data_IF_398913568200
#
_entry.id   IF_398913568200
#
_cell.length_a   1.000
_cell.length_b   1.000
_cell.length_c   1.000
_cell.angle_alpha   90.00
_cell.angle_beta   90.00
_cell.angle_gamma   90.00
#
_symmetry.space_group_name_H-M   'P 1'
#
loop_
_entity.id
_entity.type
_entity.pdbx_description
1 polymer ?
#
# COMPACT_ATOMS: atom_id res chain seq x y z
N UNK A 1 29.14 24.75 -33.82
CA UNK A 1 29.23 24.61 -32.68
C UNK A 1 28.33 24.48 -31.89
N UNK A 2 27.32 24.06 -30.71
CA UNK A 2 26.37 24.36 -30.25
C UNK A 2 26.24 24.25 -28.99
N UNK A 3 26.56 25.34 -28.16
CA UNK A 3 27.01 25.79 -26.63
C UNK A 3 25.78 25.50 -25.85
N UNK A 4 25.60 23.91 -24.83
CA UNK A 4 24.54 23.77 -24.30
C UNK A 4 24.20 24.56 -23.25
N UNK A 5 24.27 25.79 -22.94
CA UNK A 5 23.43 26.57 -21.86
C UNK A 5 21.78 26.59 -22.51
N UNK A 6 21.13 25.42 -21.94
CA UNK A 6 20.04 25.93 -21.94
C UNK A 6 19.76 25.68 -20.15
N UNK A 7 18.40 26.12 -20.04
CA UNK A 7 17.71 26.44 -18.32
C UNK A 7 17.28 24.44 -18.47
N UNK A 8 17.19 23.68 -17.53
CA UNK A 8 17.15 22.95 -16.61
C UNK A 8 15.34 22.49 -17.79
N UNK A 9 14.26 23.45 -17.84
CA UNK A 9 13.24 22.75 -18.05
C UNK A 9 13.34 22.10 -19.88
N UNK A 10 13.67 22.76 -20.18
CA UNK A 10 14.87 22.49 -21.86
C UNK A 10 15.71 21.21 -21.97
N UNK A 11 15.90 20.46 -20.74
CA UNK A 11 17.33 19.57 -21.27
C UNK A 11 15.51 18.26 -20.82
N UNK A 12 17.02 17.03 -22.02
CA UNK A 12 15.94 15.85 -21.86
C UNK A 12 16.10 14.77 -20.53
N UNK A 13 14.90 14.21 -20.22
CA UNK A 13 14.98 13.15 -19.02
C UNK A 13 14.85 12.26 -19.30
N UNK A 14 15.10 11.11 -18.92
CA UNK A 14 14.56 9.86 -18.97
C UNK A 14 14.37 9.37 -18.01
N UNK A 15 12.57 9.13 -17.61
CA UNK A 15 12.11 8.96 -16.48
C UNK A 15 11.61 7.40 -16.32
N UNK A 16 11.42 6.77 -17.17
CA UNK A 16 10.65 5.02 -17.29
C UNK A 16 10.40 4.50 -18.41
N UNK A 17 10.71 3.35 -18.66
CA UNK A 17 10.13 3.22 -20.07
C UNK A 17 8.41 3.23 -20.17
N UNK A 18 7.69 3.45 -18.82
CA UNK A 18 6.33 3.33 -18.99
C UNK A 18 6.23 4.72 -18.58
N UNK A 19 6.89 5.86 -19.07
CA UNK A 19 6.72 7.30 -18.87
C UNK A 19 5.97 7.90 -19.97
N UNK A 20 4.64 8.47 -20.03
CA UNK A 20 3.91 8.99 -20.88
C UNK A 20 4.37 10.16 -21.51
N UNK A 21 5.38 11.27 -21.01
CA UNK A 21 6.55 12.22 -21.34
C UNK A 21 7.55 11.61 -22.01
N UNK A 22 7.56 10.30 -22.96
CA UNK A 22 8.97 9.69 -23.42
C UNK A 22 8.72 11.08 -24.82
N UNK A 23 7.68 11.43 -25.69
CA UNK A 23 7.44 12.12 -26.68
C UNK A 23 7.72 13.38 -26.39
N UNK A 24 7.70 13.78 -25.73
CA UNK A 24 7.97 15.42 -25.07
C UNK A 24 9.70 15.72 -24.93
N UNK A 25 10.23 14.74 -24.36
CA UNK A 25 11.58 14.73 -24.40
C UNK A 25 12.70 14.06 -25.41
N UNK A 26 12.13 13.13 -26.19
CA UNK A 26 12.43 12.78 -27.76
C UNK A 26 12.79 14.00 -28.46
N UNK A 27 11.42 14.74 -28.66
CA UNK A 27 11.34 16.08 -29.43
C UNK A 27 12.71 16.95 -28.95
N UNK A 28 12.69 16.91 -27.83
CA UNK A 28 13.93 17.83 -27.20
C UNK A 28 15.06 16.89 -27.61
N UNK A 29 15.12 16.22 -27.58
CA UNK A 29 16.49 15.25 -27.92
C UNK A 29 16.72 15.04 -29.12
N UNK A 30 15.66 15.14 -30.66
CA UNK A 30 16.20 15.33 -31.76
C UNK A 30 16.35 16.51 -32.30
N UNK A 31 16.80 17.99 -31.19
CA UNK A 31 17.19 19.13 -31.52
C UNK A 31 18.95 18.72 -31.55
N UNK A 32 19.18 18.47 -30.65
CA UNK A 32 20.44 17.53 -30.42
C UNK A 32 21.13 16.60 -30.75
N UNK A 33 19.92 15.61 -31.50
CA UNK A 33 20.99 14.79 -32.45
C UNK A 33 20.94 15.35 -33.84
N UNK A 34 20.52 16.41 -34.12
CA UNK A 34 20.53 17.18 -35.65
C UNK A 34 21.80 18.16 -35.62
N UNK A 35 22.11 18.44 -34.45
CA UNK A 35 22.99 19.23 -33.88
C UNK A 35 24.66 18.70 -34.01
N UNK A 36 25.56 19.54 -34.34
CA UNK A 36 27.13 19.30 -34.10
C UNK A 36 27.58 19.27 -32.66
N UNK A 37 27.92 18.11 -31.49
CA UNK A 37 28.04 18.20 -30.79
C UNK A 37 29.90 18.27 -30.24
N UNK A 38 30.06 19.13 -29.32
CA UNK A 38 31.25 19.49 -29.42
C UNK A 38 32.30 18.52 -28.75
N UNK A 39 33.07 17.76 -29.00
CA UNK A 39 33.94 16.87 -28.42
C UNK A 39 34.64 17.01 -27.00
N UNK A 40 34.75 18.66 -26.69
CA UNK A 40 35.19 18.88 -25.29
C UNK A 40 34.27 19.73 -24.40
N UNK A 41 33.17 18.99 -23.97
CA UNK A 41 31.89 19.53 -22.62
C UNK A 41 32.37 19.18 -21.59
N UNK A 42 32.35 20.25 -20.59
CA UNK A 42 32.76 20.75 -19.67
C UNK A 42 31.71 20.97 -18.12
N UNK A 43 30.25 20.61 -18.89
CA UNK A 43 29.61 21.01 -18.48
C UNK A 43 28.41 19.53 -17.97
N UNK A 44 28.67 18.85 -16.62
CA UNK A 44 28.03 18.20 -16.17
C UNK A 44 27.04 17.74 -16.66
N UNK A 45 25.94 18.81 -16.64
CA UNK A 45 24.39 18.50 -16.92
C UNK A 45 24.12 18.31 -18.32
N UNK A 46 25.09 18.49 -19.44
CA UNK A 46 25.14 18.33 -21.06
C UNK A 46 25.63 17.35 -20.98
N UNK A 47 26.65 16.06 -20.07
CA UNK A 47 27.27 14.93 -20.01
C UNK A 47 25.98 13.86 -19.49
N UNK A 48 25.28 14.55 -18.66
CA UNK A 48 24.13 13.86 -18.16
C UNK A 48 22.68 13.61 -19.29
N UNK A 49 22.54 14.81 -19.63
CA UNK A 49 21.92 15.05 -20.25
C UNK A 49 22.24 14.00 -21.81
N UNK A 50 23.38 13.85 -22.26
CA UNK A 50 23.75 12.74 -23.48
C UNK A 50 23.17 11.12 -22.90
N UNK A 51 23.20 11.26 -21.62
CA UNK A 51 23.24 9.90 -20.95
C UNK A 51 21.80 9.36 -21.12
N UNK A 52 21.10 10.52 -20.67
CA UNK A 52 19.36 9.97 -20.77
C UNK A 52 18.94 10.24 -21.58
N UNK A 53 19.56 10.93 -23.27
CA UNK A 53 19.11 10.37 -24.38
C UNK A 53 19.60 9.37 -24.63
N UNK A 54 20.92 8.57 -24.55
CA UNK A 54 21.03 7.42 -24.78
C UNK A 54 20.39 6.05 -23.98
N UNK A 55 19.82 6.08 -22.96
CA UNK A 55 18.54 5.22 -22.00
C UNK A 55 17.48 5.23 -23.28
N UNK A 56 16.83 6.39 -23.84
CA UNK A 56 15.73 5.84 -24.50
C UNK A 56 16.43 4.99 -25.64
N UNK A 57 17.16 5.38 -26.42
CA UNK A 57 17.64 4.42 -27.33
C UNK A 57 18.09 2.98 -27.23
N UNK A 58 18.84 2.75 -26.25
CA UNK A 58 18.90 1.29 -25.06
C UNK A 58 17.50 0.34 -24.80
N UNK A 59 16.31 1.23 -25.03
CA UNK A 59 15.02 0.64 -24.10
C UNK A 59 14.05 0.87 -25.94
N UNK A 60 14.62 1.29 -26.54
CA UNK A 60 14.21 1.05 -27.83
C UNK A 60 12.95 2.15 -27.84
N UNK A 61 13.22 2.83 -27.36
CA UNK A 61 11.94 3.97 -27.62
C UNK A 61 12.40 5.25 -28.42
N UNK A 62 11.80 5.24 -29.46
CA UNK A 62 11.46 6.42 -30.77
C UNK A 62 10.32 7.04 -30.84
N UNK A 63 10.50 8.79 -31.44
CA UNK A 63 9.21 9.34 -31.91
C UNK A 63 8.39 8.41 -33.41
N UNK A 64 7.49 8.60 -33.23
CA UNK A 64 6.46 7.81 -34.04
C UNK A 64 6.82 8.89 -35.61
N UNK A 65 7.31 9.81 -35.09
CA UNK A 65 7.50 10.69 -36.51
C UNK A 65 8.64 10.62 -37.03
N UNK A 66 10.14 9.71 -36.50
CA UNK A 66 10.97 9.38 -37.12
C UNK A 66 11.04 7.98 -38.07
N UNK A 67 11.62 8.31 -39.03
CA UNK A 67 11.97 7.22 -40.30
C UNK A 67 12.73 6.47 -39.90
N UNK A 68 12.99 5.05 -40.73
CA UNK A 68 13.95 4.15 -40.40
C UNK A 68 14.88 4.13 -40.40
N UNK A 69 15.70 4.96 -41.49
CA UNK A 69 16.85 6.33 -41.51
C UNK A 69 17.16 7.05 -40.86
N UNK A 70 15.95 7.91 -40.06
CA UNK A 70 16.54 8.64 -38.83
C UNK A 70 16.88 7.79 -37.84
N UNK A 71 16.06 6.72 -37.09
CA UNK A 71 16.93 5.87 -36.23
C UNK A 71 17.94 5.40 -36.47
N UNK A 72 18.51 4.60 -37.53
CA UNK A 72 19.54 4.03 -37.71
C UNK A 72 20.60 5.44 -37.40
N UNK A 73 20.61 6.68 -37.92
CA UNK A 73 21.46 7.73 -37.97
C UNK A 73 21.43 8.59 -36.53
N UNK A 74 20.61 8.43 -36.14
CA UNK A 74 21.05 8.91 -34.65
C UNK A 74 21.11 7.49 -33.79
N UNK A 75 20.94 6.58 -33.69
CA UNK A 75 21.53 5.27 -33.04
C UNK A 75 23.20 5.24 -33.05
N UNK A 76 23.53 5.75 -34.39
CA UNK A 76 25.34 6.19 -34.95
C UNK A 76 25.78 7.02 -33.79
N UNK A 77 25.08 8.00 -34.00
CA UNK A 77 25.27 9.13 -33.25
C UNK A 77 25.25 8.95 -31.32
N UNK A 78 24.13 8.76 -31.01
CA UNK A 78 24.24 8.30 -29.90
C UNK A 78 25.56 7.38 -29.29
N UNK A 79 25.87 6.10 -30.18
CA UNK A 79 26.95 5.47 -29.64
C UNK A 79 27.94 6.20 -29.50
N UNK A 80 27.89 7.60 -30.10
CA UNK A 80 29.50 8.43 -29.66
C UNK A 80 29.28 9.03 -28.49
N UNK A 81 28.62 9.13 -27.74
CA UNK A 81 28.19 10.12 -26.47
C UNK A 81 28.99 8.92 -25.18
N UNK A 82 28.75 7.40 -25.58
CA UNK A 82 29.44 6.83 -24.42
C UNK A 82 30.72 7.20 -24.27
N UNK A 83 31.31 7.50 -25.26
CA UNK A 83 33.24 8.09 -25.03
C UNK A 83 32.91 9.13 -24.24
N UNK A 84 32.52 10.14 -25.02
CA UNK A 84 32.33 11.31 -24.23
C UNK A 84 31.84 11.34 -22.48
N UNK A 85 30.57 10.52 -22.43
CA UNK A 85 30.53 10.26 -20.71
C UNK A 85 31.64 9.56 -19.77
N UNK A 86 32.18 8.93 -20.38
CA UNK A 86 33.10 8.19 -19.98
C UNK A 86 34.41 8.76 -19.67
N UNK A 87 35.03 9.84 -20.25
CA UNK A 87 35.90 10.46 -20.85
C UNK A 87 35.60 11.88 -19.47
N UNK A 88 34.58 12.28 -19.36
CA UNK A 88 34.03 13.22 -18.42
C UNK A 88 34.04 12.25 -16.89
N UNK A 89 33.39 11.43 -16.89
CA UNK A 89 32.91 11.42 -15.72
C UNK A 89 33.97 10.25 -15.13
N UNK A 90 35.01 9.90 -15.24
CA UNK A 90 36.65 9.36 -15.03
C UNK A 90 37.41 10.40 -14.46
N UNK A 91 37.23 11.84 -15.12
CA UNK A 91 38.16 12.64 -14.08
C UNK A 91 37.43 13.09 -12.84
N UNK A 92 36.25 12.82 -12.95
CA UNK A 92 35.98 13.46 -11.57
C UNK A 92 36.54 12.88 -10.27
N UNK A 93 36.76 13.65 -9.91
CA UNK A 93 37.59 13.30 -8.61
C UNK A 93 37.55 14.23 -6.93
N UNK A 94 38.17 13.84 -6.02
CA UNK A 94 38.25 14.68 -4.62
C UNK A 94 37.90 15.75 -4.69
N UNK A 95 38.83 16.32 -5.63
CA UNK A 95 39.18 17.86 -5.88
C UNK A 95 38.55 18.68 -7.04
N UNK A 96 37.30 17.99 -7.51
CA UNK A 96 36.37 18.34 -8.05
C UNK A 96 34.76 18.06 -8.29
N UNK A 97 34.80 17.17 -7.02
CA UNK A 97 33.42 16.44 -7.09
C UNK A 97 32.28 17.29 -6.59
N UNK A 98 32.53 18.44 -5.67
CA UNK A 98 31.93 19.10 -5.17
C UNK A 98 31.26 20.10 -6.17
N UNK A 99 32.30 21.24 -6.67
CA UNK A 99 32.19 21.75 -7.76
C UNK A 99 31.03 21.49 -8.52
N UNK A 100 31.25 20.07 -9.10
CA UNK A 100 30.45 19.48 -10.20
C UNK A 100 28.95 19.20 -9.55
N UNK A 101 28.95 18.26 -8.73
CA UNK A 101 27.47 18.12 -7.83
C UNK A 101 26.98 19.03 -7.14
N UNK A 102 27.24 20.49 -6.86
CA UNK A 102 26.33 21.71 -6.71
C UNK A 102 25.81 22.33 -8.20
N UNK A 103 26.26 22.27 -8.96
CA UNK A 103 25.84 22.14 -10.52
C UNK A 103 24.85 21.04 -10.94
N UNK A 104 24.85 20.19 -10.48
CA UNK A 104 23.15 19.00 -11.28
C UNK A 104 22.19 20.13 -10.90
N UNK A 105 21.74 19.77 -12.22
CA UNK A 105 20.41 19.93 -12.28
C UNK A 105 19.57 18.88 -11.70
N UNK A 106 18.26 19.02 -10.97
CA UNK A 106 17.43 18.09 -9.96
C UNK A 106 17.03 16.71 -10.84
N UNK A 107 17.15 17.04 -11.87
CA UNK A 107 16.27 15.70 -12.57
C UNK A 107 17.48 14.61 -13.12
N UNK A 108 18.82 14.82 -12.96
CA UNK A 108 19.76 14.11 -13.02
C UNK A 108 20.50 13.44 -11.58
N UNK A 109 20.07 13.96 -10.92
CA UNK A 109 21.03 13.05 -9.14
C UNK A 109 20.81 11.47 -9.66
N UNK A 110 19.78 10.82 -10.18
CA UNK A 110 19.77 9.08 -10.01
C UNK A 110 20.91 9.17 -10.98
N UNK A 111 20.87 9.49 -12.20
CA UNK A 111 21.63 9.61 -13.71
C UNK A 111 23.32 9.64 -13.03
N UNK A 112 23.63 10.55 -12.16
CA UNK A 112 24.85 10.79 -11.84
C UNK A 112 25.40 9.67 -11.16
N UNK A 113 24.89 9.63 -10.19
CA UNK A 113 24.97 8.46 -8.64
C UNK A 113 25.30 7.23 -10.05
N UNK A 114 24.47 6.74 -10.42
CA UNK A 114 24.25 5.46 -11.22
C UNK A 114 26.01 5.81 -11.78
N UNK A 115 26.10 6.66 -12.48
CA UNK A 115 27.53 6.70 -13.45
C UNK A 115 28.83 6.57 -12.85
N UNK A 116 28.77 7.35 -11.32
CA UNK A 116 29.81 7.24 -10.41
C UNK A 116 29.64 5.84 -9.83
N UNK A 117 28.66 5.32 -9.91
CA UNK A 117 28.90 3.65 -9.29
C UNK A 117 29.57 2.64 -10.18
N UNK A 118 28.86 3.12 -11.51
CA UNK A 118 29.15 2.37 -12.58
C UNK A 118 30.65 2.35 -13.34
N UNK A 119 31.23 3.66 -13.59
CA UNK A 119 32.72 3.77 -13.67
C UNK A 119 33.52 3.48 -12.27
N UNK A 120 32.85 3.28 -11.16
CA UNK A 120 33.71 3.32 -9.67
C UNK A 120 34.46 4.47 -9.13
N UNK A 121 33.93 5.22 -9.65
CA UNK A 121 34.41 6.55 -9.07
C UNK A 121 34.17 7.12 -8.00
N UNK A 122 33.48 6.80 -7.08
CA UNK A 122 33.57 6.37 -5.52
C UNK A 122 34.59 6.22 -4.84
N UNK A 123 35.20 5.17 -5.49
CA UNK A 123 36.95 4.76 -5.07
C UNK A 123 37.44 6.40 -4.64
N UNK A 124 37.83 7.26 -5.51
CA UNK A 124 38.50 8.48 -5.68
C UNK A 124 38.00 9.81 -5.36
N UNK A 125 36.84 9.24 -4.71
CA UNK A 125 36.16 9.92 -3.72
C UNK A 125 36.01 10.13 -1.70
N UNK A 126 36.45 10.86 -1.28
CA UNK A 126 36.56 10.46 0.14
C UNK A 126 35.06 10.96 0.64
N UNK A 127 35.07 9.75 1.67
CA UNK A 127 34.38 10.00 2.90
C UNK A 127 33.19 11.59 3.08
N UNK A 128 34.32 12.26 3.43
CA UNK A 128 33.88 14.18 3.76
C UNK A 128 33.13 14.76 2.82
N UNK A 129 33.44 14.43 1.29
CA UNK A 129 32.52 14.58 0.36
C UNK A 129 31.36 14.27 0.37
N UNK A 130 30.94 13.13 0.93
CA UNK A 130 29.86 12.19 0.56
C UNK A 130 28.66 13.24 2.46
N UNK A 131 29.67 13.06 3.28
CA UNK A 131 28.98 13.77 4.47
C UNK A 131 28.70 15.52 4.02
N UNK A 132 29.43 16.22 3.07
CA UNK A 132 29.47 17.47 3.06
C UNK A 132 27.87 17.51 2.36
N UNK A 133 27.59 16.67 1.00
CA UNK A 133 26.47 16.53 0.25
C UNK A 133 25.26 16.12 1.38
N UNK A 134 25.33 15.11 2.06
CA UNK A 134 24.41 14.94 2.77
C UNK A 134 23.94 15.83 3.92
N UNK A 135 24.95 16.93 4.02
CA UNK A 135 24.83 17.63 5.35
C UNK A 135 23.95 18.93 4.51
N UNK A 136 24.74 19.36 3.04
CA UNK A 136 23.60 20.34 2.61
C UNK A 136 22.49 19.42 1.28
N UNK A 137 22.19 18.52 1.43
CA UNK A 137 21.13 17.98 0.39
C UNK A 137 20.96 16.28 1.32
N UNK A 138 20.18 16.30 2.54
CA UNK A 138 19.85 14.95 2.95
C UNK A 138 18.93 14.07 2.16
N UNK A 139 18.48 14.68 1.41
CA UNK A 139 17.69 14.09 0.47
C UNK A 139 17.75 13.11 -0.84
N UNK A 140 19.50 13.31 -1.02
CA UNK A 140 20.46 12.28 -1.49
C UNK A 140 20.64 11.15 -1.09
N UNK A 141 21.03 10.85 0.18
CA UNK A 141 20.72 9.51 0.52
C UNK A 141 20.18 8.63 0.15
N UNK A 142 18.75 8.59 -0.48
CA UNK A 142 18.31 7.58 -1.52
C UNK A 142 18.44 7.36 -2.41
N UNK A 143 19.53 7.92 -3.54
CA UNK A 143 19.94 7.89 -4.44
C UNK A 143 20.86 6.92 -4.24
N UNK A 144 22.00 7.63 -2.67
CA UNK A 144 23.31 6.55 -2.15
C UNK A 144 22.89 5.48 -2.04
N UNK A 145 21.59 5.35 -1.20
CA UNK A 145 21.51 3.44 -0.73
C UNK A 145 20.72 2.73 -1.80
N UNK A 146 20.23 3.45 -3.28
CA UNK A 146 20.14 2.37 -4.17
C UNK A 146 21.53 1.94 -4.92
N UNK A 147 22.67 2.14 -4.41
CA UNK A 147 24.18 1.50 -5.08
C UNK A 147 24.78 0.79 -3.89
N UNK A 148 24.89 -0.41 -4.42
CA UNK A 148 25.62 -1.39 -3.01
C UNK A 148 26.75 -1.01 -3.09
N UNK A 149 27.64 -0.62 -4.09
CA UNK A 149 29.02 0.07 -3.85
C UNK A 149 29.25 1.23 -3.21
N UNK A 150 28.17 1.84 -3.42
CA UNK A 150 28.50 3.16 -2.93
C UNK A 150 27.82 3.04 -1.29
N UNK A 151 27.22 2.50 -0.77
CA UNK A 151 26.57 1.83 0.51
C UNK A 151 27.98 1.16 1.25
N UNK A 152 28.90 0.21 0.73
CA UNK A 152 29.87 -0.04 1.50
C UNK A 152 30.99 0.57 1.41
N UNK A 153 30.91 1.51 0.36
CA UNK A 153 32.14 2.37 0.39
C UNK A 153 32.01 3.11 1.37
N UNK A 154 30.42 4.20 1.83
CA UNK A 154 30.29 4.84 2.24
C UNK A 154 30.00 4.66 3.63
N UNK A 155 30.16 3.60 4.39
CA UNK A 155 29.47 2.55 5.28
C UNK A 155 28.99 3.40 6.31
N UNK A 156 30.26 3.99 6.78
CA UNK A 156 30.09 4.87 8.42
C UNK A 156 29.56 5.99 8.16
N UNK A 157 29.65 7.15 7.17
CA UNK A 157 28.79 8.06 6.93
C UNK A 157 27.36 8.16 6.90
N UNK A 158 27.29 6.91 6.36
CA UNK A 158 25.77 6.72 6.08
C UNK A 158 24.94 6.22 7.35
N UNK A 159 25.96 5.29 7.85
CA UNK A 159 25.33 4.79 9.21
C UNK A 159 25.34 5.96 10.47
N UNK A 160 26.06 7.09 10.75
CA UNK A 160 25.73 7.83 11.15
C UNK A 160 24.73 8.92 10.80
N UNK A 161 24.54 8.88 9.49
CA UNK A 161 23.82 9.92 8.94
C UNK A 161 22.31 9.51 9.00
N UNK A 162 21.85 8.31 8.35
CA UNK A 162 20.48 7.46 8.80
C UNK A 162 20.27 7.28 10.53
N UNK A 163 21.39 7.73 11.76
CA UNK A 163 20.77 7.61 12.73
C UNK A 163 20.64 8.65 13.25
N UNK A 164 21.23 10.16 12.53
CA UNK A 164 20.72 11.70 13.04
C UNK A 164 19.83 12.20 12.32
N UNK A 165 19.20 11.75 11.36
CA UNK A 165 17.88 12.03 10.27
C UNK A 165 17.12 11.56 10.42
N UNK A 166 15.72 12.20 11.00
CA UNK A 166 14.78 11.71 11.57
C UNK A 166 13.48 11.20 9.93
N UNK A 167 14.07 11.18 8.91
CA UNK A 167 13.37 11.12 7.91
C UNK A 167 13.82 9.38 7.33
N UNK A 168 14.87 9.44 8.25
CA UNK A 168 15.75 7.95 7.74
C UNK A 168 14.38 6.73 8.33
N UNK A 169 13.83 6.83 9.03
CA UNK A 169 12.30 6.36 9.49
C UNK A 169 11.76 5.74 7.93
N UNK A 170 11.82 6.50 7.58
CA UNK A 170 11.05 6.56 6.21
C UNK A 170 11.25 5.62 4.68
N UNK A 171 12.73 5.73 4.97
CA UNK A 171 13.21 5.10 4.27
C UNK A 171 13.61 3.50 4.64
N UNK A 172 13.65 3.42 6.28
CA UNK A 172 13.69 1.89 6.74
C UNK A 172 12.07 1.24 6.36
N UNK A 173 11.34 2.32 6.85
CA UNK A 173 10.14 1.20 6.78
C UNK A 173 9.65 0.99 4.86
N UNK A 174 10.04 2.01 3.97
CA UNK A 174 10.01 1.64 2.33
C UNK A 174 10.72 0.26 2.00
N UNK A 175 11.44 0.34 2.91
CA UNK A 175 12.53 -1.52 2.83
C UNK A 175 11.54 -2.23 3.36
N UNK A 176 11.35 -2.69 4.71
CA UNK A 176 10.82 -3.75 5.04
C UNK A 176 9.31 -3.65 5.29
N UNK A 177 8.34 -2.64 5.24
CA UNK A 177 6.90 -2.86 5.63
C UNK A 177 5.78 -2.10 4.35
N UNK A 178 6.63 -0.93 3.65
CA UNK A 178 5.73 -0.53 2.63
C UNK A 178 5.75 -1.19 1.69
N UNK A 179 4.29 -1.60 0.75
CA UNK A 179 4.00 -2.25 -0.55
C UNK A 179 4.43 -1.35 -1.21
N UNK A 180 5.11 -2.15 -2.21
CA UNK A 180 5.54 -1.54 -3.93
C UNK A 180 5.13 -1.38 -4.59
N UNK A 181 5.08 0.16 -4.97
CA UNK A 181 3.94 0.41 -6.26
C UNK A 181 5.02 0.29 -7.54
N UNK A 182 4.62 0.91 -8.72
CA UNK A 182 5.66 0.37 -10.26
C UNK A 182 6.85 1.07 -10.28
N UNK A 183 7.88 0.34 -10.48
CA UNK A 183 8.84 0.99 -10.65
C UNK A 183 10.35 1.21 -9.30
N UNK A 184 9.93 0.90 -8.54
CA UNK A 184 10.37 1.10 -6.91
C UNK A 184 12.11 0.61 -7.28
N UNK A 185 13.08 1.78 -7.15
CA UNK A 185 14.65 1.68 -7.07
C UNK A 185 14.69 -0.02 -5.92
N UNK A 186 15.83 -0.66 -5.96
CA UNK A 186 15.90 -1.40 -4.83
C UNK A 186 16.68 -0.66 -3.60
N UNK A 187 16.54 -0.54 -2.45
CA UNK A 187 17.31 0.31 -1.43
C UNK A 187 18.44 -0.67 -0.90
N UNK A 188 19.48 -0.64 -0.19
CA UNK A 188 20.96 -1.17 0.97
C UNK A 188 21.10 -0.53 1.71
N UNK A 189 20.73 -1.49 3.03
CA UNK A 189 21.38 -0.60 4.21
C UNK A 189 22.93 -1.02 4.56
N UNK A 190 23.16 0.22 5.05
CA UNK A 190 24.71 -0.12 5.38
C UNK A 190 24.78 -1.18 6.84
N UNK A 191 25.75 -2.12 6.26
CA UNK A 191 26.13 -3.30 7.14
C UNK A 191 26.31 -2.71 9.15
N UNK A 192 26.55 -1.79 9.06
CA UNK A 192 26.79 -0.93 10.36
C UNK A 192 25.40 -0.93 11.27
N UNK A 193 24.18 -0.77 10.59
CA UNK A 193 23.00 -0.49 11.38
C UNK A 193 22.44 -1.68 11.72
N UNK A 194 22.47 -2.09 13.35
CA UNK A 194 21.84 -3.11 14.20
C UNK A 194 20.31 -3.37 14.35
N UNK A 195 20.00 -4.22 14.94
CA UNK A 195 18.52 -3.73 15.03
C UNK A 195 17.67 -3.11 15.85
N UNK A 196 18.58 -2.46 16.92
CA UNK A 196 18.48 -1.33 17.72
C UNK A 196 18.46 -0.03 17.59
N UNK A 197 19.41 -0.13 16.76
CA UNK A 197 19.54 0.74 15.67
C UNK A 197 18.32 1.74 14.68
N UNK A 198 17.84 0.41 13.86
CA UNK A 198 17.05 0.66 13.27
C UNK A 198 15.54 0.67 14.10
N UNK A 199 15.32 0.56 15.11
CA UNK A 199 14.37 0.86 16.08
C UNK A 199 14.61 2.01 17.02
N UNK A 200 15.75 2.58 17.23
CA UNK A 200 16.02 3.99 18.13
C UNK A 200 15.75 4.78 17.09
N UNK A 201 15.55 4.68 15.49
CA UNK A 201 14.84 5.67 14.53
C UNK A 201 13.84 5.72 14.74
N UNK A 202 13.04 4.48 14.55
CA UNK A 202 11.52 4.76 14.31
C UNK A 202 11.30 5.53 16.02
N UNK A 203 11.75 5.38 16.75
CA UNK A 203 11.42 5.92 18.13
C UNK A 203 11.55 7.66 18.22
N UNK A 204 12.30 7.66 17.54
CA UNK A 204 12.66 8.78 17.46
C UNK A 204 11.89 9.85 16.14
N UNK A 205 11.58 8.87 14.95
CA UNK A 205 10.91 9.52 14.26
C UNK A 205 9.26 9.85 15.22
N UNK A 206 8.83 8.81 15.31
CA UNK A 206 7.72 8.76 16.01
C UNK A 206 7.07 9.80 17.43
N UNK A 207 8.24 10.00 18.00
CA UNK A 207 8.69 10.88 18.80
C UNK A 207 8.81 12.82 18.27
N UNK A 208 8.94 12.69 16.95
CA UNK A 208 8.93 14.27 15.92
C UNK A 208 7.57 15.06 15.83
N UNK A 209 7.72 16.10 16.31
CA UNK A 209 6.78 16.68 15.30
C UNK A 209 6.84 17.07 13.81
N UNK A 210 7.51 16.35 13.24
CA UNK A 210 7.57 16.24 11.78
C UNK A 210 6.83 14.70 11.33
N UNK A 211 6.51 14.04 11.94
CA UNK A 211 6.43 12.43 11.82
C UNK A 211 5.02 12.57 10.96
N UNK A 212 5.18 11.77 9.77
CA UNK A 212 4.02 11.58 8.89
C UNK A 212 3.32 10.76 9.19
N UNK A 213 1.83 11.33 9.62
CA UNK A 213 0.58 10.60 10.36
C UNK A 213 0.25 9.17 9.64
N UNK A 214 0.57 8.84 8.10
CA UNK A 214 0.69 7.98 7.33
C UNK A 214 1.58 6.25 7.49
N UNK A 215 2.63 7.37 8.01
CA UNK A 215 3.07 5.81 8.47
C UNK A 215 3.43 5.27 9.83
N UNK A 216 2.35 5.85 10.56
CA UNK A 216 2.30 4.94 12.10
C UNK A 216 1.30 4.12 12.65
N UNK A 217 0.01 4.09 11.18
CA UNK A 217 -0.23 2.67 11.25
C UNK A 217 0.54 1.77 10.62
N UNK A 218 1.23 1.87 9.97
CA UNK A 218 2.32 0.78 9.18
C UNK A 218 3.25 0.41 10.35
N UNK A 219 3.43 1.02 11.12
CA UNK A 219 4.84 1.06 12.54
C UNK A 219 3.68 0.45 13.63
N UNK A 220 2.81 1.02 14.12
CA UNK A 220 1.89 -0.29 14.59
C UNK A 220 1.59 -1.58 14.01
N UNK A 221 1.74 -2.18 12.92
CA UNK A 221 1.19 -3.31 12.60
C UNK A 221 2.62 -3.86 11.85
N UNK A 222 3.52 -3.17 11.84
CA UNK A 222 5.11 -3.64 11.19
C UNK A 222 5.19 -5.56 11.96
N UNK A 223 5.64 -6.25 10.96
CA UNK A 223 5.80 -7.85 10.96
C UNK A 223 7.19 -7.92 11.61
N UNK A 224 7.71 -9.22 12.45
CA UNK A 224 8.91 -9.53 12.80
C UNK A 224 9.50 -9.67 11.79
N UNK A 225 10.76 -9.30 11.31
CA UNK A 225 11.69 -9.69 10.55
C UNK A 225 12.89 -9.89 11.01
N UNK A 226 13.95 -10.61 9.96
CA UNK A 226 15.22 -11.21 10.85
C UNK A 226 16.19 -9.99 11.07
N UNK A 227 15.86 -9.46 10.27
CA UNK A 227 16.86 -7.55 10.44
C UNK A 227 16.26 -6.44 10.74
N UNK A 228 14.47 -6.11 11.18
CA UNK A 228 14.23 -5.24 11.13
C UNK A 228 12.89 -5.87 12.21
N UNK A 229 12.69 -5.71 13.41
CA UNK A 229 11.98 -5.97 14.54
C UNK A 229 11.58 -4.38 15.11
N UNK A 230 10.35 -4.09 15.74
CA UNK A 230 9.67 -2.92 16.29
C UNK A 230 8.93 -3.55 17.51
N UNK A 231 9.68 -3.01 18.77
CA UNK A 231 8.90 -3.82 19.98
C UNK A 231 7.50 -3.62 20.20
N UNK A 232 6.25 -4.00 21.22
CA UNK A 232 5.14 -3.63 21.63
C UNK A 232 5.14 -2.21 21.64
N UNK A 233 5.87 -2.09 22.50
CA UNK A 233 6.33 -0.74 23.36
C UNK A 233 5.95 0.61 22.42
N UNK A 234 6.58 0.50 21.02
CA UNK A 234 7.59 1.42 20.31
C UNK A 234 5.68 1.21 19.17
N UNK A 235 5.41 -0.08 19.21
CA UNK A 235 4.12 -0.08 18.37
C UNK A 235 2.87 0.64 19.41
N UNK A 236 2.98 0.61 20.38
CA UNK A 236 2.01 1.38 21.32
C UNK A 236 2.10 2.86 21.45
N UNK A 237 3.39 3.42 21.44
CA UNK A 237 3.59 4.55 21.25
C UNK A 237 3.29 5.52 19.62
N UNK A 238 3.45 4.51 18.58
CA UNK A 238 3.13 4.86 17.11
C UNK A 238 1.12 4.68 16.93
N UNK A 239 0.96 3.77 17.83
CA UNK A 239 -1.10 3.66 17.87
C UNK A 239 -1.38 5.37 18.56
N UNK A 240 -0.35 5.39 19.96
CA UNK A 240 -1.15 6.61 20.65
C UNK A 240 -0.69 8.10 19.75
N UNK A 241 0.52 7.82 19.30
CA UNK A 241 0.44 9.08 18.06
C UNK A 241 0.05 9.18 17.12
N UNK A 242 -0.71 8.60 16.92
CA UNK A 242 -1.61 8.39 15.64
C UNK A 242 -2.74 9.03 16.31
N UNK A 243 -3.34 8.22 17.09
CA UNK A 243 -4.75 8.44 18.04
C UNK A 243 -5.19 10.16 18.10
N UNK A 244 -3.69 10.36 18.69
CA UNK A 244 -3.53 12.30 18.92
C UNK A 244 -3.30 12.85 17.63
N UNK A 245 -3.11 12.34 16.76
CA UNK A 245 -2.91 13.27 15.30
C UNK A 245 -4.20 13.39 14.53
N UNK A 246 -4.80 12.59 14.61
CA UNK A 246 -5.99 12.60 14.54
C UNK A 246 -6.97 13.17 15.19
N UNK A 247 -7.18 13.27 16.22
CA UNK A 247 -8.31 14.25 16.77
C UNK A 247 -7.75 15.58 16.47
N UNK A 248 -6.23 15.96 16.87
CA UNK A 248 -5.55 17.21 16.49
C UNK A 248 -6.44 17.60 14.95
N UNK A 249 -6.09 16.93 13.95
CA UNK A 249 -6.61 17.02 12.75
C UNK A 249 -8.58 17.68 12.56
N UNK A 250 -9.20 16.54 13.38
CA UNK A 250 -10.56 16.58 13.57
C UNK A 250 -11.06 17.73 14.46
N UNK A 251 -10.12 18.66 15.48
CA UNK A 251 -10.32 19.32 16.34
C UNK A 251 -9.52 20.74 16.04
N UNK A 252 -8.97 21.09 14.46
CA UNK A 252 -8.82 21.98 14.33
C UNK A 252 -9.67 22.35 13.15
N UNK A 253 -10.99 22.56 13.03
CA UNK A 253 -12.04 22.90 11.70
C UNK A 253 -11.74 23.02 10.77
N UNK A 254 -10.26 22.59 10.45
CA UNK A 254 -9.68 22.80 8.63
C UNK A 254 -9.79 21.77 7.65
N UNK A 255 -10.52 20.54 8.52
CA UNK A 255 -10.67 19.54 7.24
C UNK A 255 -11.83 20.00 6.75
N UNK A 256 -11.48 19.60 4.92
CA UNK A 256 -13.02 19.06 4.23
C UNK A 256 -12.84 17.80 4.96
N UNK A 257 -14.19 17.06 5.50
CA UNK A 257 -14.30 15.75 5.23
C UNK A 257 -15.03 15.42 4.24
N UNK A 258 -15.26 13.83 3.74
CA UNK A 258 -16.07 13.42 3.37
C UNK A 258 -16.72 12.50 3.56
N UNK A 259 -17.58 12.08 4.25
CA UNK A 259 -18.73 11.77 5.39
C UNK A 259 -19.36 10.69 4.40
N UNK A 260 -19.70 9.65 4.94
CA UNK A 260 -20.35 8.64 4.58
C UNK A 260 -20.92 7.72 5.57
N UNK A 261 -21.72 6.72 5.51
CA UNK A 261 -22.12 5.55 6.44
C UNK A 261 -23.74 4.86 5.46
N UNK A 262 -24.35 4.63 6.61
CA UNK A 262 -25.44 3.23 6.23
C UNK A 262 -26.39 4.23 7.59
N UNK A 263 -28.01 3.79 6.43
CA UNK A 263 -28.82 3.85 7.25
C UNK A 263 -29.81 2.42 7.26
N UNK A 264 -30.76 2.08 8.06
CA UNK A 264 -31.25 0.86 7.96
C UNK A 264 -32.59 1.16 8.55
N UNK A 265 -33.97 0.50 7.69
CA UNK A 265 -34.85 1.33 8.29
C UNK A 265 -36.15 -0.40 7.75
N UNK A 266 -36.90 -0.54 8.51
CA UNK A 266 -37.75 -1.62 8.49
C UNK A 266 -39.53 -0.77 8.37
N UNK A 267 -39.79 -0.15 7.24
CA UNK A 267 -41.11 0.75 7.22
C UNK A 267 -42.14 -0.80 7.04
N UNK A 268 -43.32 -0.37 7.62
CA UNK A 268 -44.62 -0.95 7.25
C UNK A 268 -45.50 -0.50 5.79
N UNK A 269 -45.78 -1.78 5.32
CA UNK A 269 -46.38 -1.32 3.99
C UNK A 269 -45.57 -0.97 2.86
N UNK A 270 -44.45 -1.85 3.13
CA UNK A 270 -43.11 -1.27 1.91
C UNK A 270 -43.80 -1.75 0.82
N UNK A 271 -43.38 -1.64 -0.44
CA UNK A 271 -43.62 -1.87 -1.69
C UNK A 271 -43.22 -2.31 -2.24
N UNK A 272 -42.05 -2.89 -1.55
CA UNK A 272 -41.10 -4.18 -1.88
C UNK A 272 -40.19 -4.72 -0.71
N UNK A 273 -39.62 -5.85 -0.08
CA UNK A 273 -39.80 -6.82 0.24
C UNK A 273 -38.25 -6.07 0.88
N UNK A 274 -37.37 -5.06 -0.31
CA UNK A 274 -36.02 -4.58 0.24
C UNK A 274 -35.74 -3.56 -0.84
N UNK A 275 -35.19 -2.88 -0.45
CA UNK A 275 -34.60 -1.61 -1.07
C UNK A 275 -33.72 -0.58 -0.47
N UNK A 276 -33.00 -0.08 -1.71
CA UNK A 276 -31.33 0.29 -1.53
C UNK A 276 -31.24 1.71 -1.79
N UNK A 277 -30.53 2.83 -1.39
CA UNK A 277 -30.46 3.97 -2.68
C UNK A 277 -29.24 4.56 -1.80
N UNK A 278 -28.75 5.39 -2.49
CA UNK A 278 -27.65 6.24 -1.96
C UNK A 278 -27.63 7.85 -2.11
N UNK A 279 -27.47 8.62 -0.80
CA UNK A 279 -27.73 9.74 -0.92
C UNK A 279 -26.46 10.10 -0.29
N UNK A 280 -26.00 11.35 -0.49
CA UNK A 280 -25.06 12.47 0.25
C UNK A 280 -23.81 10.73 1.22
N UNK A 281 -23.53 10.31 0.40
CA UNK A 281 -22.84 9.28 0.05
C UNK A 281 -22.91 8.37 1.69
N UNK A 282 -24.49 8.40 2.12
CA UNK A 282 -25.43 7.35 3.22
C UNK A 282 -25.69 6.59 1.84
N UNK A 283 -25.77 5.09 2.42
CA UNK A 283 -26.44 3.89 2.00
C UNK A 283 -27.67 3.78 3.11
N UNK A 284 -28.78 3.56 1.90
CA UNK A 284 -29.65 3.56 3.13
C UNK A 284 -30.51 2.48 2.24
N UNK A 285 -31.16 1.34 3.58
CA UNK A 285 -31.44 0.10 3.32
C UNK A 285 -33.08 -0.08 4.01
N UNK A 286 -34.06 -0.25 3.14
CA UNK A 286 -34.89 -0.43 3.74
C UNK A 286 -35.49 -1.90 3.80
N UNK A 287 -36.32 -2.58 5.01
CA UNK A 287 -36.91 -3.98 4.51
C UNK A 287 -38.29 -4.03 5.43
N UNK A 288 -38.58 -4.38 4.20
CA UNK A 288 -40.30 -4.67 4.73
C UNK A 288 -40.21 -5.16 5.95
N UNK A 289 -41.13 -4.42 6.82
CA UNK A 289 -41.34 -5.39 8.35
C UNK A 289 -42.64 -6.61 8.16
N UNK A 290 -43.64 -6.14 7.21
CA UNK A 290 -44.72 -6.87 7.20
C UNK A 290 -44.31 -8.52 6.66
N UNK A 291 -43.55 -8.13 5.39
CA UNK A 291 -42.88 -9.57 4.94
C UNK A 291 -41.99 -10.15 6.09
N UNK A 292 -41.29 -10.14 7.39
CA UNK A 292 -40.65 -10.28 8.38
C UNK A 292 -41.48 -10.87 9.28
N UNK A 293 -42.84 -10.22 9.56
CA UNK A 293 -44.02 -10.74 10.36
C UNK A 293 -44.75 -11.90 9.43
N UNK A 294 -45.01 -11.88 7.77
CA UNK A 294 -45.78 -12.75 7.41
C UNK A 294 -44.62 -13.67 7.62
N UNK A 295 -43.41 -14.22 7.08
CA UNK A 295 -42.56 -14.99 7.10
C UNK A 295 -41.89 -15.19 8.49
N UNK A 296 -42.45 -15.54 9.20
CA UNK A 296 -41.70 -15.59 11.07
C UNK A 296 -41.10 -16.90 11.21
N UNK A 297 -41.56 -18.02 9.97
CA UNK A 297 -41.31 -19.55 10.69
C UNK A 297 -39.43 -19.36 11.03
N UNK A 298 -38.84 -19.73 11.64
CA UNK A 298 -37.28 -19.82 12.07
C UNK A 298 -36.26 -20.13 11.35
N UNK A 299 -36.61 -21.01 10.14
CA UNK A 299 -35.87 -20.92 8.84
C UNK A 299 -35.82 -19.86 8.06
N UNK A 300 -36.88 -19.21 7.92
CA UNK A 300 -36.90 -18.48 7.17
C UNK A 300 -36.16 -16.93 7.41
N UNK A 301 -36.41 -17.23 8.92
CA UNK A 301 -35.83 -15.35 9.56
C UNK A 301 -34.57 -15.76 9.70
N UNK A 302 -33.89 -16.91 9.26
CA UNK A 302 -32.12 -17.27 9.49
C UNK A 302 -31.99 -17.12 7.57
N UNK A 303 -32.73 -17.56 6.49
CA UNK A 303 -32.85 -17.45 5.66
C UNK A 303 -32.55 -16.00 5.17
N UNK A 304 -33.35 -14.75 6.15
CA UNK A 304 -33.22 -13.40 5.90
C UNK A 304 -31.99 -12.49 5.55
N UNK A 305 -31.21 -13.37 6.20
CA UNK A 305 -29.42 -13.18 6.12
C UNK A 305 -29.04 -13.41 4.37
N UNK A 306 -28.92 -13.98 4.00
CA UNK A 306 -29.11 -13.97 2.66
C UNK A 306 -30.43 -13.45 1.70
N UNK A 307 -31.59 -13.82 2.07
CA UNK A 307 -32.58 -13.04 0.97
C UNK A 307 -32.46 -11.57 1.23
N UNK A 308 -32.39 -11.08 2.30
CA UNK A 308 -32.46 -9.51 2.66
C UNK A 308 -31.79 -9.30 2.23
N UNK A 309 -30.17 -9.82 3.41
CA UNK A 309 -29.10 -8.87 3.42
C UNK A 309 -27.73 -9.18 2.52
N UNK A 310 -28.27 -10.37 1.90
CA UNK A 310 -27.39 -10.82 0.62
C UNK A 310 -25.65 -10.83 1.15
N UNK A 311 -25.96 -11.59 2.63
CA UNK A 311 -23.97 -11.90 3.06
C UNK A 311 -23.45 -12.90 2.29
N UNK A 312 -24.56 -13.58 1.45
CA UNK A 312 -23.76 -14.78 0.44
C UNK A 312 -23.92 -14.64 -0.97
N UNK A 313 -23.26 -15.05 -1.76
CA UNK A 313 -23.46 -15.04 -3.10
C UNK A 313 -24.41 -15.81 -3.87
N UNK A 314 -24.57 -16.01 -5.09
CA UNK A 314 -25.48 -17.13 -5.39
C UNK A 314 -24.90 -18.27 -5.29
N UNK A 315 -23.67 -18.36 -5.15
CA UNK A 315 -22.55 -20.07 -4.60
C UNK A 315 -22.48 -20.16 -3.02
N UNK A 316 -23.54 -19.48 -2.40
CA UNK A 316 -23.06 -19.47 -0.45
C UNK A 316 -21.37 -19.01 -0.85
N UNK A 317 -20.89 -18.25 -1.33
CA UNK A 317 -19.51 -17.67 -0.67
C UNK A 317 -19.93 -16.47 0.23
N UNK A 318 -19.29 -16.29 1.34
CA UNK A 318 -19.49 -15.00 2.56
C UNK A 318 -19.33 -13.72 0.97
N UNK A 319 -19.83 -12.88 0.75
CA UNK A 319 -19.63 -11.91 -0.17
C UNK A 319 -19.48 -10.88 0.85
N UNK A 320 -19.22 -10.35 2.21
CA UNK A 320 -18.35 -9.59 2.79
C UNK A 320 -17.09 -9.27 3.05
N UNK A 321 -16.66 -9.69 1.55
CA UNK A 321 -15.19 -9.28 1.76
C UNK A 321 -14.80 -8.08 0.37
N UNK A 322 -13.91 -7.18 0.83
CA UNK A 322 -13.24 -6.51 -0.17
C UNK A 322 -13.13 -6.91 -1.44
N UNK A 323 -13.46 -5.55 -2.11
CA UNK A 323 -13.21 -6.19 -3.81
C UNK A 323 -12.40 -5.04 -4.31
N UNK A 324 -11.63 -5.43 -5.03
CA UNK A 324 -10.51 -4.88 -5.93
C UNK A 324 -10.85 -3.60 -7.11
N UNK A 325 -12.34 -4.61 -7.58
CA UNK A 325 -12.94 -3.53 -8.48
C UNK A 325 -13.95 -2.40 -8.13
N UNK A 326 -14.41 -2.52 -6.64
CA UNK A 326 -14.78 -1.56 -6.13
C UNK A 326 -14.34 -0.56 -5.30
N UNK A 327 -12.87 -0.41 -5.10
CA UNK A 327 -11.88 0.82 -5.06
C UNK A 327 -12.05 1.43 -6.10
N UNK A 328 -12.01 2.91 -5.42
CA UNK A 328 -11.77 4.21 -6.74
C UNK A 328 -10.38 3.95 -6.91
N UNK A 329 -9.80 4.54 -8.08
CA UNK A 329 -8.72 5.65 -8.75
C UNK A 329 -7.81 5.75 -7.08
N UNK A 330 -8.11 6.92 -6.55
CA UNK A 330 -7.40 7.76 -5.33
C UNK A 330 -7.24 6.56 -4.19
N UNK A 331 -8.46 5.88 -3.94
CA UNK A 331 -8.22 4.68 -3.17
C UNK A 331 -6.56 3.68 -3.18
N UNK A 332 -7.07 3.53 -4.47
CA UNK A 332 -5.93 2.45 -4.84
C UNK A 332 -4.38 2.73 -4.78
N UNK A 333 -4.52 4.16 -5.13
CA UNK A 333 -3.11 4.90 -5.47
C UNK A 333 -2.83 6.23 -4.58
N UNK A 334 -3.82 6.27 -3.57
CA UNK A 334 -2.71 7.72 -2.71
C UNK A 334 -2.74 6.91 -1.54
N UNK A 335 -1.29 7.70 -0.74
CA UNK A 335 -1.42 7.65 0.51
C UNK A 335 -0.21 6.00 0.64
N UNK A 336 0.59 5.82 1.74
CA UNK A 336 1.44 4.43 2.02
C UNK A 336 0.95 3.63 2.49
N UNK A 337 0.94 2.54 1.86
CA UNK A 337 0.12 1.06 2.42
C UNK A 337 1.40 -0.23 3.14
N UNK A 338 0.81 -0.84 3.64
CA UNK A 338 1.93 -2.02 4.24
C UNK A 338 1.53 -2.96 3.30
N UNK A 339 3.08 -3.88 3.09
CA UNK A 339 2.58 -5.37 2.23
C UNK A 339 1.74 -6.61 2.35
N UNK A 340 1.32 -5.99 4.29
CA UNK A 340 0.54 -7.27 4.68
C UNK A 340 -1.29 -6.61 5.37
N UNK A 341 -0.98 -5.40 4.56
CA UNK A 341 -2.27 -4.31 4.88
C UNK A 341 -3.70 -4.77 4.19
N UNK A 342 -4.57 -5.70 4.66
CA UNK A 342 -5.81 -5.27 4.41
C UNK A 342 -6.43 -4.48 3.47
N UNK A 343 -6.10 -4.38 2.10
CA UNK A 343 -6.86 -3.69 1.55
C UNK A 343 -8.38 -3.01 1.37
N UNK A 344 -8.62 -2.38 1.73
CA UNK A 344 -10.54 -1.86 1.60
C UNK A 344 -10.56 -0.22 1.19
N UNK A 345 -11.84 -0.15 0.82
CA UNK A 345 -12.29 1.02 0.19
C UNK A 345 -13.93 1.50 1.33
N UNK A 346 -13.90 2.88 1.03
CA UNK A 346 -15.34 2.98 1.04
C UNK A 346 -16.33 1.94 1.05
N UNK A 347 -16.46 1.88 -0.03
CA UNK A 347 -17.63 0.79 -0.45
C UNK A 347 -17.27 -0.52 0.48
N UNK A 348 -16.02 -1.10 0.86
CA UNK A 348 -15.86 -1.90 1.53
C UNK A 348 -16.65 -1.44 3.09
N UNK A 349 -16.06 -0.44 3.67
CA UNK A 349 -15.99 0.14 5.48
C UNK A 349 -18.16 0.45 5.55
N UNK A 350 -19.01 0.67 3.82
CA UNK A 350 -20.05 1.00 4.15
C UNK A 350 -20.50 -0.53 4.46
N UNK A 351 -20.13 -1.61 4.00
CA UNK A 351 -20.39 -2.65 3.63
C UNK A 351 -20.57 -3.80 5.13
N UNK A 352 -19.23 -3.12 5.61
CA UNK A 352 -19.25 -3.72 7.01
C UNK A 352 -20.22 -2.66 8.27
N UNK A 353 -19.97 -1.55 7.95
CA UNK A 353 -21.12 -0.96 8.90
C UNK A 353 -22.67 -1.24 8.68
N UNK A 354 -22.80 -1.72 7.52
CA UNK A 354 -24.09 -2.01 7.32
C UNK A 354 -24.38 -3.59 7.35
N UNK A 355 -23.35 -4.30 7.41
CA UNK A 355 -23.71 -5.88 7.67
C UNK A 355 -23.57 -5.67 9.91
N UNK A 356 -23.08 -4.67 10.10
CA UNK A 356 -23.06 -4.56 11.79
C UNK A 356 -24.46 -3.98 11.93
N UNK A 357 -25.24 -2.93 11.63
CA UNK A 357 -26.29 -2.51 11.74
C UNK A 357 -27.32 -3.41 11.55
N UNK A 358 -27.15 -4.33 10.42
CA UNK A 358 -28.40 -5.47 10.01
C UNK A 358 -28.11 -6.24 11.48
N UNK A 359 -27.16 -6.56 11.55
CA UNK A 359 -27.53 -7.61 12.47
C UNK A 359 -27.87 -7.38 14.12
N UNK A 360 -27.58 -5.99 14.29
CA UNK A 360 -28.16 -5.39 15.04
C UNK A 360 -29.76 -4.78 15.31
N UNK A 361 -29.97 -4.08 14.58
CA UNK A 361 -31.87 -3.94 14.08
C UNK A 361 -32.27 -4.97 13.89
N UNK A 362 -31.95 -5.99 13.00
CA UNK A 362 -32.42 -7.11 12.30
C UNK A 362 -32.86 -7.81 14.33
N UNK A 363 -31.91 -7.51 14.65
CA UNK A 363 -32.17 -8.40 16.69
C UNK A 363 -33.00 -8.05 17.08
N UNK A 364 -33.31 -6.27 17.40
CA UNK A 364 -34.32 -6.02 17.66
C UNK A 364 -35.69 -6.42 17.03
N UNK A 365 -35.72 -6.57 15.45
CA UNK A 365 -36.89 -6.72 15.19
C UNK A 365 -37.26 -8.33 15.64
N UNK A 366 -36.59 -8.81 15.77
CA UNK A 366 -36.80 -10.17 16.10
C UNK A 366 -37.47 -10.89 17.52
N UNK A 367 -36.46 -9.56 18.27
CA UNK A 367 -37.13 -9.73 19.61
C UNK A 367 -38.75 -9.21 19.92
N UNK A 368 -38.86 -8.26 18.94
CA UNK A 368 -40.22 -7.57 18.73
C UNK A 368 -41.31 -9.07 18.20
N UNK A 369 -40.37 -10.30 17.80
CA UNK A 369 -41.42 -11.43 16.87
C UNK A 369 -41.44 -12.41 17.86
N UNK A 370 -40.72 -12.50 19.52
CA UNK A 370 -40.03 -13.36 20.55
C UNK A 370 -39.22 -14.37 20.28
N UNK A 371 -38.19 -13.84 19.09
CA UNK A 371 -37.24 -14.73 18.94
C UNK A 371 -36.02 -13.76 19.26
N UNK A 372 -34.99 -14.73 19.74
CA UNK A 372 -33.12 -15.04 19.64
C UNK A 372 -32.66 -14.93 18.29
N UNK A 373 -31.38 -14.15 17.57
CA UNK A 373 -30.83 -14.61 16.88
C UNK A 373 -30.12 -16.18 17.58
N UNK A 374 -29.56 -16.39 18.47
CA UNK A 374 -29.14 -17.54 19.36
C UNK A 374 -30.03 -18.89 18.75
N UNK A 375 -31.18 -18.12 19.52
CA UNK A 375 -32.35 -19.49 19.44
C UNK A 375 -32.59 -19.87 17.88
N UNK A 376 -32.97 -19.02 17.55
CA UNK A 376 -32.86 -19.23 15.56
C UNK A 376 -31.94 -20.37 14.74
N UNK A 377 -30.65 -19.45 15.13
CA UNK A 377 -29.10 -20.67 14.70
C UNK A 377 -29.30 -21.78 15.60
N UNK A 378 -30.19 -21.84 16.98
CA UNK A 378 -29.57 -23.59 17.02
C UNK A 378 -31.12 -24.11 16.50
N UNK A 379 -32.02 -23.72 16.45
CA UNK A 379 -33.14 -24.47 15.78
C UNK A 379 -32.91 -24.49 14.54
N UNK A 380 -32.19 -24.01 13.86
CA UNK A 380 -31.92 -24.26 12.08
C UNK A 380 -30.83 -25.53 12.43
N UNK A 381 -29.95 -25.56 13.28
CA UNK A 381 -28.97 -26.54 12.99
C UNK A 381 -29.62 -27.71 13.98
N UNK A 382 -30.27 -27.83 15.12
CA UNK A 382 -30.77 -29.25 15.36
C UNK A 382 -31.85 -29.41 15.03
N UNK A 383 -32.89 -28.88 14.39
CA UNK A 383 -33.61 -29.28 14.01
C UNK A 383 -34.28 -29.19 12.39
N UNK A 384 -33.75 -27.60 11.83
CA UNK A 384 -34.13 -27.65 10.52
C UNK A 384 -33.16 -28.44 9.48
N UNK A 385 -32.10 -28.65 9.46
CA UNK A 385 -30.71 -29.01 8.78
C UNK A 385 -31.10 -30.69 8.97
N UNK A 386 -31.38 -31.28 10.19
CA UNK A 386 -31.66 -32.46 10.01
C UNK A 386 -33.18 -32.79 9.29
N UNK A 387 -34.08 -32.40 9.45
CA UNK A 387 -35.21 -32.63 8.54
C UNK A 387 -35.16 -32.00 6.97
N UNK A 388 -33.98 -31.43 7.07
CA UNK A 388 -34.34 -30.69 5.54
C UNK A 388 -33.03 -31.47 4.61
N UNK A 389 -31.91 -31.94 5.37
CA UNK A 389 -30.64 -32.54 4.98
C UNK A 389 -30.27 -33.23 5.40
N UNK A 390 -31.28 -34.64 6.18
CA UNK A 390 -30.20 -35.67 6.66
C UNK A 390 -29.51 -36.00 7.40
N UNK A 391 -29.14 -34.57 7.92
CA UNK A 391 -27.96 -34.26 9.40
C UNK A 391 -28.20 -35.02 10.25
N UNK A 392 -27.31 -35.93 10.72
CA UNK A 392 -27.41 -36.85 12.10
C UNK A 392 -27.96 -36.38 13.31
N UNK A 393 -29.34 -37.12 13.75
CA UNK A 393 -29.72 -36.66 14.53
C UNK A 393 -28.84 -36.31 16.22
N UNK A 394 -27.78 -36.78 16.39
CA UNK A 394 -26.88 -36.51 17.24
C UNK A 394 -25.85 -35.32 16.73
N UNK A 395 -26.21 -34.78 16.23
CA UNK A 395 -25.45 -33.48 15.56
C UNK A 395 -25.36 -32.46 16.65
N UNK A 396 -24.63 -32.13 17.32
CA UNK A 396 -24.86 -30.68 18.51
C UNK A 396 -24.69 -29.16 18.08
N UNK A 397 -25.10 -28.33 18.37
CA UNK A 397 -24.69 -27.12 18.40
C UNK A 397 -25.17 -26.58 19.84
N UNK A 398 -24.30 -25.64 20.64
CA UNK A 398 -24.65 -25.37 22.11
C UNK A 398 -24.32 -23.96 21.63
N UNK A 399 -25.58 -22.85 21.73
CA UNK A 399 -25.52 -21.62 22.35
C UNK A 399 -25.42 -21.15 23.56
N UNK A 400 -24.78 -19.77 23.34
CA UNK A 400 -24.46 -19.15 25.12
C UNK A 400 -26.42 -18.72 25.35
N UNK A 401 -26.49 -19.06 26.67
CA UNK A 401 -27.60 -18.74 27.27
C UNK A 401 -27.90 -16.90 26.92
N UNK A 402 -29.32 -16.46 26.87
CA UNK A 402 -29.49 -14.87 26.44
C UNK A 402 -28.87 -14.20 27.37
N UNK A 403 -28.70 -14.39 28.79
CA UNK A 403 -28.12 -13.19 29.36
C UNK A 403 -26.49 -13.64 29.81
N UNK A 404 -26.01 -14.29 28.34
CA UNK A 404 -24.46 -14.57 28.82
C UNK A 404 -23.88 -12.83 28.02
N UNK A 405 -23.11 -12.65 29.03
CA UNK A 405 -22.24 -11.01 28.67
C UNK A 405 -21.89 -11.43 27.56
N UNK A 406 -21.62 -10.13 26.49
CA UNK A 406 -20.95 -10.74 25.50
C UNK A 406 -19.57 -10.78 25.29
N UNK A 407 -19.10 -10.92 26.47
CA UNK A 407 -17.49 -11.76 26.49
C UNK A 407 -17.17 -13.42 26.47
N UNK A 408 -18.83 -13.85 27.08
CA UNK A 408 -18.83 -15.21 26.91
C UNK A 408 -19.88 -15.56 25.95
N UNK A 409 -20.29 -14.84 25.63
CA UNK A 409 -21.04 -15.01 24.04
C UNK A 409 -19.79 -15.35 22.73
N UNK A 410 -18.97 -14.53 22.91
CA UNK A 410 -17.64 -14.62 22.48
C UNK A 410 -16.80 -15.71 22.39
N UNK A 411 -16.74 -16.15 23.64
CA UNK A 411 -15.59 -17.30 24.29
C UNK A 411 -16.34 -18.63 24.11
N UNK A 412 -17.23 -18.83 24.17
CA UNK A 412 -18.16 -20.40 23.88
C UNK A 412 -18.94 -20.26 22.10
N UNK A 413 -19.38 -19.21 21.36
CA UNK A 413 -19.21 -19.07 20.14
C UNK A 413 -18.55 -19.45 19.35
N UNK A 414 -17.49 -19.36 19.21
CA UNK A 414 -15.94 -19.45 18.17
C UNK A 414 -15.46 -21.75 18.13
N UNK A 415 -15.19 -21.68 19.71
CA UNK A 415 -15.19 -23.30 19.94
C UNK A 415 -16.52 -24.00 19.34
N UNK A 416 -17.69 -23.90 19.33
CA UNK A 416 -18.89 -24.93 18.90
C UNK A 416 -18.80 -24.45 17.41
N UNK A 417 -18.79 -23.30 16.29
CA UNK A 417 -18.26 -23.24 15.33
C UNK A 417 -17.71 -23.83 14.55
N UNK A 418 -16.26 -24.34 15.22
CA UNK A 418 -14.71 -25.02 15.11
C UNK A 418 -15.63 -26.49 14.69
N UNK A 419 -16.33 -26.86 15.98
CA UNK A 419 -17.34 -28.20 16.33
C UNK A 419 -18.18 -28.61 15.36
N UNK A 420 -18.84 -27.30 14.98
CA UNK A 420 -19.75 -27.71 13.74
C UNK A 420 -19.07 -28.64 12.45
N UNK A 421 -18.23 -27.58 11.82
CA UNK A 421 -16.54 -27.85 11.17
C UNK A 421 -16.38 -29.42 11.28
N UNK A 422 -15.88 -29.88 11.93
CA UNK A 422 -15.56 -30.97 12.83
C UNK A 422 -16.62 -32.28 12.36
N UNK A 423 -17.60 -31.99 13.32
CA UNK A 423 -18.87 -33.11 13.02
C UNK A 423 -19.28 -32.89 11.83
N UNK A 424 -19.20 -32.06 10.69
CA UNK A 424 -19.49 -31.89 9.26
C UNK A 424 -18.92 -32.97 8.79
N UNK A 425 -17.63 -32.27 8.92
CA UNK A 425 -16.41 -33.80 8.31
C UNK A 425 -16.78 -35.03 8.80
N UNK A 426 -16.68 -35.60 10.05
CA UNK A 426 -16.70 -36.53 9.91
C UNK A 426 -18.11 -37.42 9.50
N UNK A 427 -19.23 -36.49 9.24
CA UNK A 427 -20.51 -37.04 8.64
C UNK A 427 -19.81 -37.29 7.05
N UNK A 428 -19.66 -36.21 6.72
CA UNK A 428 -18.99 -36.31 4.70
C UNK A 428 -18.16 -37.74 5.01
N UNK A 429 -17.31 -37.91 5.44
CA UNK A 429 -16.11 -38.80 5.70
C UNK A 429 -16.73 -40.16 5.98
N UNK A 430 -17.37 -40.42 6.94
CA UNK A 430 -18.15 -41.67 7.72
C UNK A 430 -19.63 -41.83 7.60
N UNK A 431 -20.21 -41.08 7.07
CA UNK A 431 -21.98 -41.35 7.13
C UNK A 431 -22.37 -40.86 8.75
N UNK A 432 -21.67 -40.98 9.47
CA UNK A 432 -22.36 -40.60 10.95
C UNK A 432 -21.18 -40.09 11.60
N UNK A 433 -21.78 -38.96 12.50
CA UNK A 433 -21.08 -38.23 13.61
C UNK A 433 -20.20 -39.41 14.66
N UNK A 434 -18.76 -39.21 14.94
CA UNK A 434 -18.41 -40.19 16.16
C UNK A 434 -17.99 -38.76 16.55
N UNK A 435 -18.25 -38.65 17.84
CA UNK A 435 -17.80 -37.56 18.98
C UNK A 435 -16.68 -37.98 19.97
N UNK A 436 -15.86 -39.36 19.88
CA UNK A 436 -14.89 -39.84 20.34
C UNK A 436 -13.54 -39.27 19.56
N UNK A 437 -14.12 -38.77 18.38
CA UNK A 437 -13.28 -38.10 17.48
C UNK A 437 -12.57 -36.80 17.38
N UNK A 438 -13.54 -35.91 18.33
CA UNK A 438 -13.53 -34.85 18.08
C UNK A 438 -12.94 -33.40 19.02
#
# INVERSE_FOLDING_TARGET
>A
MFVMNKPDRDRVVFHSIHDMSSGHYLSKAELLLNSEIANDLDDINDILELYNISLFFENGIYLKSWSDTDIVAYKEKVNTFKNLIRKFITNIDDSNFQSYFENIDYGYYDSFWLLINNYQQYKKISPSQIEEVLNNSPHQVRHLLSHKNLVDKYKLVLCEFLKSDQQSAEILLSIYEVENSFNKTKLYLPSCLTIQDKERIIVSYIDSEHCNTNYLPIIQNAKKHSDFRISDKTKLAAKRKYQQSVKEFFDSGSSSSFKYGVAISYPENASKIKHAWIEQGTVHYEFSLDYIKENNHPYILYRNFETLFEYVDEQNIVALTSKENQLGVLERTLGVRSKTEYVFGVAFTQLEMASMGQIYTYSNVLKGLGYSLEDILKTVFTNTLPELFDLPSNANFTIPTQNASALEKIRTIAPEFESILKQYKLFVENGHIDFELL
#
